data_IF_867942453906
#
_entry.id   IF_867942453906
#
_cell.length_a   1.000
_cell.length_b   1.000
_cell.length_c   1.000
_cell.angle_alpha   90.00
_cell.angle_beta   90.00
_cell.angle_gamma   90.00
#
_symmetry.space_group_name_H-M   'P 1'
#
loop_
_entity.id
_entity.type
_entity.pdbx_description
1 polymer ?
#
# COMPACT_ATOMS: atom_id res chain seq x y z
N UNK A 1 3.38 46.54 21.62
CA UNK A 1 4.17 45.81 20.66
C UNK A 1 2.97 44.32 20.51
N UNK A 2 2.19 44.53 19.60
CA UNK A 2 1.11 43.37 19.41
C UNK A 2 1.69 42.04 19.63
N UNK A 3 1.68 41.07 20.16
CA UNK A 3 1.89 40.14 19.98
C UNK A 3 0.63 39.56 18.57
N UNK A 4 1.09 39.51 17.58
CA UNK A 4 0.57 39.07 16.67
C UNK A 4 0.19 37.29 16.87
N UNK A 5 -0.61 36.93 17.13
CA UNK A 5 -1.42 35.39 17.66
C UNK A 5 -0.59 34.77 16.48
N UNK A 6 0.76 33.92 16.54
CA UNK A 6 0.73 32.92 15.66
C UNK A 6 0.03 31.77 14.93
N UNK A 7 -1.36 32.27 14.06
CA UNK A 7 -1.93 31.69 13.25
C UNK A 7 -0.74 30.48 12.83
N UNK A 8 -1.01 29.03 13.52
CA UNK A 8 -0.54 28.02 12.49
C UNK A 8 -0.62 27.46 11.32
N UNK A 9 -0.25 28.50 10.19
CA UNK A 9 -0.19 28.22 9.35
C UNK A 9 -0.06 26.76 8.50
N UNK A 10 -0.58 25.75 9.01
CA UNK A 10 -0.12 24.89 8.66
C UNK A 10 -0.30 24.33 7.18
N UNK A 11 0.12 23.84 6.27
CA UNK A 11 0.24 23.73 4.84
C UNK A 11 0.02 21.99 4.79
N UNK A 12 -1.70 21.58 4.78
CA UNK A 12 -1.99 20.50 4.61
C UNK A 12 -2.52 20.27 3.11
N UNK A 13 -1.61 19.28 3.02
CA UNK A 13 -1.73 18.49 1.19
C UNK A 13 -2.46 16.90 1.39
N UNK A 14 -3.84 16.65 1.01
CA UNK A 14 -4.38 15.45 1.16
C UNK A 14 -4.45 14.91 -0.14
N UNK A 15 -4.30 13.48 0.02
CA UNK A 15 -3.91 12.63 -1.57
C UNK A 15 -4.72 11.24 -1.21
N UNK A 16 -6.20 11.60 -2.50
CA UNK A 16 -6.57 10.06 -2.27
C UNK A 16 -6.16 9.13 -2.68
N UNK A 17 -5.92 7.74 -2.04
CA UNK A 17 -5.24 6.68 -2.98
C UNK A 17 -6.23 5.86 -2.84
N UNK A 18 -7.03 5.06 -4.32
CA UNK A 18 -7.76 4.13 -4.34
C UNK A 18 -7.16 2.85 -4.80
N UNK A 19 -7.43 1.72 -3.69
CA UNK A 19 -7.02 0.13 -3.69
C UNK A 19 -8.26 -0.90 -4.56
N UNK A 20 -7.69 -1.46 -5.64
CA UNK A 20 -8.42 -2.12 -6.17
C UNK A 20 -7.85 -3.45 -5.92
N UNK A 21 -8.65 -4.80 -6.02
CA UNK A 21 -8.29 -5.89 -5.79
C UNK A 21 -9.09 -6.60 -7.14
N UNK A 22 -8.61 -7.83 -7.99
CA UNK A 22 -9.10 -8.71 -8.22
C UNK A 22 -8.40 -10.07 -8.41
N UNK A 23 -9.09 -11.38 -8.71
CA UNK A 23 -8.30 -12.64 -8.15
C UNK A 23 -8.66 -13.41 -9.86
N UNK A 24 -7.57 -14.36 -9.84
CA UNK A 24 -7.45 -15.49 -10.76
C UNK A 24 -7.55 -16.40 -10.48
N UNK A 25 -7.89 -17.21 -10.82
CA UNK A 25 -7.42 -19.06 -10.49
C UNK A 25 -7.35 -20.15 -11.52
N UNK A 26 -6.68 -21.22 -11.48
CA UNK A 26 -6.43 -22.30 -12.20
C UNK A 26 -6.77 -23.32 -11.57
N UNK A 27 -7.91 -24.54 -11.61
CA UNK A 27 -7.64 -25.67 -11.54
C UNK A 27 -6.93 -26.83 -12.04
N UNK A 28 -6.04 -27.36 -11.62
CA UNK A 28 -5.39 -28.41 -12.06
C UNK A 28 -5.42 -29.70 -11.62
N UNK A 29 -5.23 -31.11 -12.64
CA UNK A 29 -5.35 -32.06 -12.33
C UNK A 29 -4.09 -32.20 -11.25
N UNK A 30 -4.22 -33.09 -9.87
CA UNK A 30 -3.24 -33.55 -9.31
C UNK A 30 -2.40 -34.88 -9.48
N UNK A 31 -3.27 -35.43 -10.40
CA UNK A 31 -2.23 -36.70 -10.75
C UNK A 31 -1.05 -36.52 -11.34
N UNK A 32 -1.71 -35.80 -12.84
CA UNK A 32 -1.08 -35.46 -14.70
C UNK A 32 -0.41 -33.43 -14.05
N UNK A 33 -0.54 -33.00 -13.69
CA UNK A 33 -0.30 -31.46 -13.22
C UNK A 33 -0.86 -31.01 -14.54
N UNK A 34 -1.82 -31.37 -15.22
CA UNK A 34 -2.05 -30.13 -15.76
C UNK A 34 -3.36 -29.31 -15.94
N UNK A 35 -3.15 -28.23 -16.46
CA UNK A 35 -4.54 -27.01 -16.15
C UNK A 35 -5.32 -27.47 -16.84
N UNK A 36 -6.79 -27.84 -16.15
CA UNK A 36 -8.04 -28.16 -16.51
C UNK A 36 -8.64 -26.63 -16.67
N UNK A 37 -8.14 -26.02 -16.02
CA UNK A 37 -9.14 -24.82 -16.27
C UNK A 37 -8.48 -23.26 -15.57
N UNK A 38 -8.63 -22.44 -16.17
CA UNK A 38 -8.12 -20.92 -15.86
C UNK A 38 -8.95 -20.10 -15.97
N UNK A 39 -9.97 -19.69 -15.25
CA UNK A 39 -10.30 -17.71 -15.16
C UNK A 39 -9.74 -16.69 -14.98
N UNK A 40 -9.98 -15.82 -15.68
CA UNK A 40 -9.46 -14.11 -15.80
C UNK A 40 -10.28 -13.49 -15.11
N UNK A 41 -9.94 -12.48 -14.17
CA UNK A 41 -10.76 -12.02 -12.96
C UNK A 41 -12.01 -11.99 -13.15
N UNK A 42 -13.06 -12.73 -11.93
CA UNK A 42 -14.15 -12.47 -11.86
C UNK A 42 -14.98 -11.69 -10.77
N UNK A 43 -13.90 -11.17 -10.44
CA UNK A 43 -14.19 -10.04 -9.55
C UNK A 43 -13.28 -8.47 -8.88
N UNK A 44 -14.24 -8.00 -8.67
CA UNK A 44 -13.82 -6.41 -7.82
C UNK A 44 -13.87 -6.15 -6.50
N UNK A 45 -13.81 -6.43 -5.43
CA UNK A 45 -13.92 -6.47 -4.18
C UNK A 45 -13.28 -5.28 -3.38
N UNK A 46 -13.84 -4.49 -2.61
CA UNK A 46 -13.03 -3.58 -1.15
C UNK A 46 -12.24 -3.95 -0.61
N UNK A 47 -10.85 -3.77 -0.14
CA UNK A 47 -10.24 -3.36 0.68
C UNK A 47 -10.68 -3.67 2.06
N UNK A 48 -10.66 -4.12 3.18
CA UNK A 48 -11.05 -4.32 4.68
C UNK A 48 -10.70 -2.99 5.19
N UNK A 49 -11.48 -2.28 5.93
CA UNK A 49 -10.94 -1.06 6.48
C UNK A 49 -9.62 -1.50 7.30
N UNK A 50 -9.29 -2.37 8.10
CA UNK A 50 -7.88 -2.83 8.87
C UNK A 50 -7.08 -3.26 7.78
N UNK A 51 -7.26 -3.48 6.57
CA UNK A 51 -5.99 -3.84 5.74
C UNK A 51 -5.58 -2.47 4.84
N UNK A 52 -6.25 -1.35 4.77
CA UNK A 52 -5.74 -0.38 4.55
C UNK A 52 -5.48 0.53 5.09
N UNK A 53 -5.53 0.15 6.64
CA UNK A 53 -5.03 0.45 8.15
C UNK A 53 -3.58 -0.09 7.69
N UNK A 54 -3.37 -1.39 7.36
CA UNK A 54 -2.21 -2.00 7.28
C UNK A 54 -0.80 -1.08 6.26
N UNK A 55 -1.28 -0.97 4.74
CA UNK A 55 -0.81 -0.75 4.26
C UNK A 55 -0.13 0.78 4.54
N UNK A 56 -1.61 1.75 5.30
CA UNK A 56 -0.58 2.97 5.55
C UNK A 56 0.77 2.95 6.32
N UNK A 57 0.26 1.79 7.48
CA UNK A 57 1.74 1.85 8.63
C UNK A 57 3.14 1.02 7.66
N UNK A 58 2.27 0.15 6.65
CA UNK A 58 3.39 -0.52 5.72
C UNK A 58 4.21 0.60 4.97
N UNK A 59 3.76 1.76 4.40
CA UNK A 59 4.42 2.62 3.51
C UNK A 59 5.14 3.71 4.10
N UNK A 60 4.32 4.08 5.56
CA UNK A 60 4.79 4.97 6.80
C UNK A 60 6.18 4.59 7.71
N UNK A 61 6.29 3.07 7.62
CA UNK A 61 7.70 2.45 9.13
C UNK A 61 6.25 2.48 10.15
N UNK A 62 5.23 2.50 10.47
CA UNK A 62 4.68 2.75 11.69
C UNK A 62 4.07 1.80 12.09
N UNK A 63 3.97 1.45 13.85
CA UNK A 63 3.82 0.15 14.62
C UNK A 63 4.48 -0.88 13.84
N UNK A 64 3.44 -1.96 14.46
CA UNK A 64 3.60 -3.48 13.72
C UNK A 64 2.73 -3.71 12.59
N UNK A 65 4.31 -4.32 11.42
CA UNK A 65 3.75 -3.81 10.32
C UNK A 65 3.75 -5.64 9.94
N UNK A 66 2.78 -6.04 8.97
CA UNK A 66 1.92 -7.19 8.38
C UNK A 66 1.33 -7.12 6.60
N UNK A 67 2.60 -7.28 6.35
CA UNK A 67 2.66 -7.54 4.81
C UNK A 67 2.42 -8.55 4.77
N UNK A 68 1.35 -8.66 3.15
CA UNK A 68 0.82 -9.91 2.90
C UNK A 68 1.66 -11.20 2.64
N UNK A 69 1.92 -12.19 3.23
CA UNK A 69 2.55 -13.62 2.99
C UNK A 69 2.38 -14.72 2.83
N UNK A 70 0.58 -15.07 3.00
CA UNK A 70 -0.19 -16.08 2.49
C UNK A 70 -1.51 -15.78 1.50
N UNK A 71 -1.89 -16.76 1.47
CA UNK A 71 -3.39 -16.49 0.87
C UNK A 71 -4.34 -17.63 1.83
N UNK A 72 -5.27 -17.12 1.78
CA UNK A 72 -6.78 -18.19 2.87
C UNK A 72 -7.71 -17.73 1.72
N UNK A 73 -8.27 -18.84 1.85
CA UNK A 73 -9.21 -19.59 1.02
C UNK A 73 -10.14 -20.01 1.86
N UNK A 74 -11.56 -20.13 1.92
CA UNK A 74 -12.76 -20.62 2.34
C UNK A 74 -13.55 -21.57 1.57
N UNK A 75 -13.60 -22.65 1.86
CA UNK A 75 -14.18 -24.22 1.78
C UNK A 75 -15.17 -24.83 3.02
N UNK A 76 -16.20 -25.58 2.83
CA UNK A 76 -16.96 -25.87 3.22
C UNK A 76 -16.80 -25.15 4.77
N UNK A 77 -16.89 -23.83 5.16
CA UNK A 77 -16.58 -22.85 5.90
C UNK A 77 -15.51 -22.85 7.09
N UNK A 78 -14.41 -23.40 6.63
CA UNK A 78 -13.30 -23.55 6.97
C UNK A 78 -12.67 -22.58 6.19
N UNK A 79 -11.14 -22.05 6.90
CA UNK A 79 -10.03 -21.27 6.13
C UNK A 79 -9.27 -22.39 6.25
N UNK A 80 -8.77 -22.56 4.74
CA UNK A 80 -7.65 -23.33 4.65
C UNK A 80 -6.18 -22.24 4.19
N UNK A 81 -5.35 -22.07 4.45
CA UNK A 81 -3.99 -21.40 4.11
C UNK A 81 -2.96 -21.88 3.81
N UNK A 82 -2.13 -21.11 2.46
CA UNK A 82 -1.03 -21.91 1.88
C UNK A 82 0.04 -20.12 2.06
N UNK A 83 0.98 -20.32 2.20
CA UNK A 83 2.21 -19.59 1.70
C UNK A 83 1.63 -18.26 0.29
N UNK A 84 2.09 -17.52 0.12
CA UNK A 84 2.15 -16.78 -1.04
C UNK A 84 3.83 -16.43 -1.68
N UNK A 85 3.70 -16.47 -2.55
CA UNK A 85 5.16 -16.07 -3.51
C UNK A 85 4.25 -14.40 -4.57
N UNK A 86 5.37 -13.38 -4.34
CA UNK A 86 4.56 -12.01 -4.33
C UNK A 86 5.58 -11.27 -5.14
N UNK A 87 5.04 -10.70 -6.30
CA UNK A 87 5.61 -9.94 -7.20
C UNK A 87 5.12 -8.29 -7.64
N UNK A 88 6.04 -7.44 -8.30
CA UNK A 88 5.24 -6.38 -8.69
C UNK A 88 5.15 -6.50 -10.23
N UNK A 89 4.29 -6.10 -11.06
CA UNK A 89 3.68 -6.11 -11.98
C UNK A 89 2.92 -4.55 -12.58
N UNK A 90 3.63 -3.63 -13.40
CA UNK A 90 2.99 -2.59 -13.50
C UNK A 90 2.84 -2.03 -12.14
N UNK A 91 3.29 -1.38 -11.38
CA UNK A 91 2.74 -0.79 -9.76
C UNK A 91 1.69 -1.54 -9.26
N UNK A 92 1.46 -2.96 -9.61
CA UNK A 92 0.71 -3.48 -8.89
C UNK A 92 1.28 -4.66 -8.20
N UNK A 93 0.57 -5.05 -7.03
CA UNK A 93 0.87 -6.46 -6.38
C UNK A 93 0.59 -7.68 -6.82
N UNK A 94 0.93 -8.57 -6.90
CA UNK A 94 0.83 -9.88 -7.83
C UNK A 94 0.92 -10.63 -6.30
N UNK A 95 0.04 -11.35 -6.12
CA UNK A 95 -0.26 -12.28 -4.77
C UNK A 95 -0.23 -13.64 -5.55
N UNK A 96 0.23 -15.13 -5.41
CA UNK A 96 0.20 -15.86 -5.76
C UNK A 96 0.25 -16.88 -4.61
N UNK A 97 -0.52 -17.80 -4.51
CA UNK A 97 -0.35 -19.28 -3.69
C UNK A 97 0.76 -20.00 -4.01
N UNK A 98 1.57 -20.29 -2.84
CA UNK A 98 3.28 -21.22 -3.03
C UNK A 98 2.35 -22.51 -3.03
N UNK A 99 2.01 -23.06 -3.81
CA UNK A 99 1.06 -24.94 -3.45
C UNK A 99 -0.06 -24.64 -4.28
N UNK A 100 -0.72 -25.44 -3.74
CA UNK A 100 -2.71 -25.72 -4.32
C UNK A 100 -3.61 -26.42 -3.29
N UNK A 101 -4.41 -25.63 -2.92
CA UNK A 101 -5.33 -26.22 -2.40
C UNK A 101 -6.48 -27.04 -2.91
N UNK A 102 -6.24 -28.22 -2.09
CA UNK A 102 -6.70 -29.49 -2.45
C UNK A 102 -8.26 -30.13 -1.90
N UNK A 103 -8.35 -29.64 -0.53
CA UNK A 103 -9.88 -29.91 -0.39
C UNK A 103 -10.91 -29.38 -1.32
N UNK A 104 -11.55 -31.00 -1.37
CA UNK A 104 -12.56 -30.94 -2.30
C UNK A 104 -13.88 -29.94 -1.65
N UNK A 105 -14.75 -29.13 -2.56
CA UNK A 105 -15.88 -28.23 -2.57
C UNK A 105 -15.68 -27.40 -2.79
N UNK A 106 -16.58 -26.06 -2.42
CA UNK A 106 -16.73 -25.02 -3.31
C UNK A 106 -15.97 -23.68 -2.68
N UNK A 107 -15.12 -23.20 -2.83
CA UNK A 107 -14.24 -21.83 -2.26
C UNK A 107 -14.97 -20.86 -2.75
N UNK A 108 -15.75 -20.04 -1.33
CA UNK A 108 -16.22 -18.97 -1.51
C UNK A 108 -15.77 -17.62 -1.01
N UNK A 109 -14.46 -17.77 -0.35
CA UNK A 109 -13.81 -16.64 -0.25
C UNK A 109 -12.18 -16.79 -0.44
N UNK A 110 -11.82 -15.93 -0.25
CA UNK A 110 -10.36 -15.59 -0.67
C UNK A 110 -9.67 -14.52 -0.09
N UNK A 111 -8.75 -14.52 0.34
CA UNK A 111 -8.04 -13.23 1.03
C UNK A 111 -6.49 -13.16 1.00
N UNK A 112 -6.12 -12.17 1.38
CA UNK A 112 -4.40 -12.05 1.51
C UNK A 112 -4.24 -11.75 3.25
N UNK A 113 -3.42 -12.85 3.12
CA UNK A 113 -3.26 -12.52 5.25
C UNK A 113 -1.50 -12.20 5.34
N UNK A 114 -1.35 -12.08 6.57
CA UNK A 114 -0.27 -12.46 7.33
C UNK A 114 0.21 -13.65 8.22
N UNK A 115 0.53 -14.30 7.97
CA UNK A 115 1.01 -15.57 9.01
C UNK A 115 1.66 -14.92 10.50
N UNK A 116 1.56 -13.84 10.88
CA UNK A 116 1.83 -13.58 12.10
C UNK A 116 0.61 -12.33 12.48
N UNK A 117 -0.28 -12.33 12.47
CA UNK A 117 -1.71 -11.79 12.40
C UNK A 117 -3.11 -13.05 11.79
N UNK A 118 -2.99 -13.81 13.42
CA UNK A 118 -4.55 -14.43 13.09
C UNK A 118 -5.34 -14.02 12.96
N UNK A 119 -6.43 -14.04 12.25
CA UNK A 119 -7.64 -13.79 12.54
C UNK A 119 -8.44 -12.37 12.25
N UNK A 120 -7.38 -11.61 11.27
CA UNK A 120 -7.57 -10.60 10.30
C UNK A 120 -6.60 -10.67 8.92
N UNK A 121 -8.08 -10.42 7.56
CA UNK A 121 -7.75 -10.52 6.61
C UNK A 121 -7.36 -9.00 5.83
N UNK A 122 -6.47 -8.81 5.13
CA UNK A 122 -6.30 -7.72 3.82
C UNK A 122 -7.49 -7.37 3.29
N UNK A 123 -7.99 -8.46 2.54
CA UNK A 123 -9.16 -7.88 1.92
C UNK A 123 -10.08 -9.46 2.18
N UNK A 124 -11.57 -9.77 1.76
CA UNK A 124 -12.30 -10.59 1.41
C UNK A 124 -12.74 -10.76 0.19
N UNK A 125 -12.24 -11.35 -0.58
CA UNK A 125 -12.81 -11.35 -2.50
C UNK A 125 -13.92 -12.77 -2.20
N UNK A 126 -15.39 -12.40 -2.27
CA UNK A 126 -16.29 -13.56 -2.64
C UNK A 126 -16.20 -13.67 -4.05
N UNK A 127 -15.99 -15.21 -3.95
CA UNK A 127 -16.42 -16.58 -4.90
C UNK A 127 -17.08 -17.55 -5.11
N UNK A 128 -16.84 -18.21 -6.10
CA UNK A 128 -17.65 -19.45 -6.01
C UNK A 128 -17.11 -20.46 -7.40
N UNK A 129 -16.05 -21.02 -6.48
CA UNK A 129 -15.14 -22.10 -7.44
C UNK A 129 -15.23 -23.29 -7.05
N UNK A 130 -16.48 -24.10 -8.26
CA UNK A 130 -16.10 -25.86 -7.49
C UNK A 130 -14.79 -26.10 -7.34
N UNK A 131 -14.14 -27.22 -6.38
CA UNK A 131 -13.06 -28.25 -6.74
C UNK A 131 -13.22 -29.30 -6.56
N UNK A 132 -13.43 -30.51 -7.64
CA UNK A 132 -13.93 -31.94 -7.42
C UNK A 132 -12.70 -32.79 -6.58
N UNK A 133 -12.70 -33.79 -6.07
CA UNK A 133 -11.55 -34.43 -6.02
C UNK A 133 -10.81 -35.17 -6.81
N UNK A 134 -9.37 -35.05 -6.43
CA UNK A 134 -8.27 -35.17 -7.48
C UNK A 134 -7.81 -33.81 -8.24
N UNK A 135 -8.53 -32.68 -7.86
CA UNK A 135 -7.80 -31.72 -8.40
C UNK A 135 -7.36 -30.48 -7.32
N UNK A 136 -6.34 -29.55 -7.75
CA UNK A 136 -5.91 -28.57 -7.05
C UNK A 136 -6.16 -27.23 -7.37
N UNK A 137 -6.44 -26.22 -6.91
CA UNK A 137 -6.73 -25.11 -6.69
C UNK A 137 -5.57 -24.18 -6.72
N UNK A 138 -5.27 -23.50 -7.88
CA UNK A 138 -4.10 -22.64 -7.68
C UNK A 138 -4.77 -20.74 -7.44
N UNK A 139 -4.46 -20.17 -6.59
CA UNK A 139 -5.14 -18.46 -6.57
C UNK A 139 -3.86 -17.76 -6.80
N UNK A 140 -4.68 -16.74 -7.12
CA UNK A 140 -3.30 -15.30 -7.63
C UNK A 140 -4.12 -14.59 -7.34
N UNK A 141 -4.00 -12.99 -6.61
CA UNK A 141 -4.64 -12.28 -6.36
C UNK A 141 -3.82 -11.15 -6.96
N UNK A 142 -4.51 -9.63 -6.92
CA UNK A 142 -4.04 -8.43 -8.04
C UNK A 142 -4.41 -7.57 -7.36
N UNK A 143 -3.33 -6.48 -6.65
CA UNK A 143 -3.40 -5.35 -5.97
C UNK A 143 -3.05 -3.82 -6.56
N UNK A 144 -3.90 -3.16 -7.21
CA UNK A 144 -3.71 -2.04 -7.86
C UNK A 144 -3.85 -0.87 -6.76
N UNK A 145 -3.37 0.36 -7.28
CA UNK A 145 -3.33 1.35 -6.79
C UNK A 145 -3.73 2.65 -7.76
N UNK A 146 -4.48 3.50 -7.07
CA UNK A 146 -4.35 5.17 -7.93
C UNK A 146 -4.44 5.79 -7.10
N UNK A 147 -3.79 6.95 -7.76
CA UNK A 147 -3.80 8.56 -7.36
C UNK A 147 -2.51 8.62 -6.75
N UNK A 148 -1.21 8.00 -7.42
CA UNK A 148 -0.01 7.87 -6.84
C UNK A 148 0.99 8.28 -8.24
N UNK A 149 2.12 8.40 -8.65
CA UNK A 149 2.69 7.85 -9.56
C UNK A 149 3.39 6.50 -9.85
N UNK A 150 4.12 6.37 -10.47
CA UNK A 150 4.29 4.51 -10.87
C UNK A 150 5.12 4.30 -9.64
N UNK A 151 6.03 5.08 -9.31
CA UNK A 151 7.60 4.83 -8.39
C UNK A 151 6.47 4.83 -6.89
N UNK A 152 5.18 5.32 -6.45
CA UNK A 152 4.53 5.48 -5.28
C UNK A 152 3.51 3.92 -5.47
N UNK A 153 2.96 3.82 -6.49
CA UNK A 153 2.05 2.03 -6.76
C UNK A 153 3.20 1.67 -6.66
N UNK A 154 4.20 1.47 -6.91
CA UNK A 154 5.34 0.19 -6.43
C UNK A 154 5.82 0.00 -5.55
N UNK A 155 6.56 1.02 -4.66
CA UNK A 155 6.62 1.48 -3.24
C UNK A 155 5.50 1.20 -2.27
N UNK A 156 4.05 1.16 -2.87
CA UNK A 156 2.80 0.38 -1.88
C UNK A 156 2.64 -0.86 -2.56
N UNK A 157 2.76 -1.28 -3.24
CA UNK A 157 2.83 -2.72 -3.66
C UNK A 157 3.59 -3.56 -3.28
N UNK A 158 5.25 -3.33 -3.32
CA UNK A 158 6.19 -3.79 -2.75
C UNK A 158 6.21 -3.65 -1.71
N UNK A 159 5.59 -2.76 -0.45
CA UNK A 159 5.63 -2.93 1.19
C UNK A 159 4.78 -3.82 1.24
N UNK A 160 3.08 -3.66 0.90
CA UNK A 160 2.21 -4.49 1.03
C UNK A 160 2.39 -6.25 0.85
N UNK A 161 3.27 -6.28 -0.24
CA UNK A 161 3.94 -7.52 -0.68
C UNK A 161 4.85 -7.92 0.38
N UNK A 162 5.70 -7.35 1.25
CA UNK A 162 6.88 -7.68 2.02
C UNK A 162 7.95 -7.94 1.20
N UNK A 163 8.20 -7.40 -0.14
CA UNK A 163 9.08 -7.60 -1.05
C UNK A 163 10.16 -6.83 -0.69
N UNK A 164 11.46 -7.36 -1.02
CA UNK A 164 12.36 -6.62 -0.92
C UNK A 164 12.68 -5.68 -2.44
N UNK A 165 13.68 -4.23 -1.22
CA UNK A 165 13.54 -3.43 -2.56
C UNK A 165 12.65 -2.09 -2.82
N UNK A 166 11.84 -2.17 -1.73
CA UNK A 166 11.14 -1.07 -1.71
C UNK A 166 10.89 -0.68 0.26
N UNK A 167 11.08 0.46 0.22
CA UNK A 167 11.27 1.55 1.26
C UNK A 167 10.02 2.25 1.72
N UNK A 168 9.68 2.12 3.17
CA UNK A 168 9.13 3.43 3.79
C UNK A 168 9.02 4.99 3.27
N UNK A 169 8.15 5.63 3.16
CA UNK A 169 8.31 7.50 3.79
C UNK A 169 8.94 7.58 4.52
N UNK A 170 10.30 8.17 4.45
CA UNK A 170 10.87 8.70 5.61
C UNK A 170 11.31 10.43 5.85
N UNK A 171 11.35 10.77 4.42
CA UNK A 171 11.65 12.25 3.92
C UNK A 171 10.48 13.26 3.14
N UNK A 172 10.39 14.26 4.01
CA UNK A 172 10.23 15.14 3.35
C UNK A 172 11.30 16.07 2.18
N UNK A 173 11.01 16.32 1.24
CA UNK A 173 11.46 17.46 0.22
C UNK A 173 10.48 18.64 -0.50
N UNK A 174 11.43 19.50 -0.49
CA UNK A 174 10.61 20.71 -0.44
C UNK A 174 11.98 21.63 -1.77
N UNK A 175 10.74 22.54 -3.23
CA UNK A 175 11.86 23.28 -3.63
C UNK A 175 11.87 25.06 -3.43
N UNK A 176 13.09 24.87 -2.65
CA UNK A 176 13.28 26.61 -2.32
C UNK A 176 14.18 26.97 -3.70
N UNK A 177 13.31 27.79 -4.24
CA UNK A 177 13.98 29.17 -5.05
C UNK A 177 14.99 28.07 -6.58
N UNK A 178 13.97 27.04 -6.93
CA UNK A 178 14.61 26.09 -7.55
C UNK A 178 15.58 25.52 -6.98
N UNK A 179 16.26 25.02 -6.01
CA UNK A 179 16.80 24.07 -5.44
C UNK A 179 16.06 23.14 -4.19
N UNK A 180 16.42 21.77 -4.47
CA UNK A 180 15.80 21.17 -3.39
C UNK A 180 16.48 21.03 -2.01
N UNK A 181 15.46 21.06 -0.87
CA UNK A 181 15.98 20.83 0.35
C UNK A 181 15.24 19.40 0.85
N UNK A 182 15.94 18.67 1.73
CA UNK A 182 15.19 17.36 2.23
C UNK A 182 15.52 17.24 3.85
N UNK A 183 14.55 16.87 4.33
CA UNK A 183 14.28 17.09 6.03
C UNK A 183 13.76 15.19 6.56
N UNK A 184 13.95 14.62 7.22
CA UNK A 184 13.88 13.31 7.61
C UNK A 184 12.36 13.67 7.78
N UNK A 185 11.81 12.55 8.13
CA UNK A 185 10.01 13.09 8.37
C UNK A 185 9.61 11.68 9.81
N UNK A 186 8.77 12.70 10.35
CA UNK A 186 7.81 12.11 11.13
C UNK A 186 6.82 11.45 10.77
N UNK A 187 6.42 10.42 10.55
CA UNK A 187 5.46 9.69 10.47
C UNK A 187 4.12 9.00 11.45
N UNK A 188 2.92 9.37 11.38
CA UNK A 188 2.25 8.99 12.53
C UNK A 188 0.97 8.13 11.39
N UNK A 189 -0.19 7.03 11.81
CA UNK A 189 -1.03 6.67 11.20
C UNK A 189 -2.42 6.54 12.41
N UNK A 190 -3.32 7.04 11.68
CA UNK A 190 -4.72 6.92 12.19
C UNK A 190 -6.13 6.33 11.43
N UNK A 191 -6.80 5.67 11.32
CA UNK A 191 -7.72 4.69 10.35
C UNK A 191 -6.76 4.37 9.56
N UNK A 192 -7.39 4.55 7.98
CA UNK A 192 -6.33 4.47 6.89
C UNK A 192 -5.91 5.33 6.47
N UNK A 193 -5.02 6.40 7.05
CA UNK A 193 -4.57 7.10 6.66
C UNK A 193 -2.99 7.33 7.08
N UNK A 194 -1.88 7.57 6.63
CA UNK A 194 -0.39 8.16 6.49
C UNK A 194 -0.83 9.61 6.47
N UNK A 195 -0.14 10.31 7.87
CA UNK A 195 0.41 11.58 7.75
C UNK A 195 1.74 11.53 8.27
N UNK A 196 2.34 12.72 7.33
CA UNK A 196 3.74 12.56 7.33
C UNK A 196 4.26 14.13 6.95
N UNK A 197 4.92 14.57 8.31
CA UNK A 197 5.28 15.72 8.35
C UNK A 197 6.66 15.93 8.13
N UNK A 198 7.84 16.75 7.82
CA UNK A 198 8.99 17.48 8.46
C UNK A 198 9.38 17.66 9.79
N UNK A 199 10.16 16.44 10.03
CA UNK A 199 11.09 16.85 11.49
C UNK A 199 11.32 18.15 11.94
N UNK A 200 12.12 18.78 11.51
CA UNK A 200 12.75 20.12 11.63
C UNK A 200 11.98 20.99 10.59
N UNK A 201 11.25 22.21 10.74
CA UNK A 201 10.11 23.12 10.61
C UNK A 201 12.10 23.49 9.32
N UNK A 202 11.27 24.17 8.33
CA UNK A 202 12.05 25.29 7.20
C UNK A 202 11.96 26.56 7.81
N UNK A 203 13.47 27.19 7.33
CA UNK A 203 13.09 28.56 8.13
C UNK A 203 13.70 29.67 7.33
N UNK A 204 14.63 29.02 6.42
CA UNK A 204 14.96 29.98 5.04
C UNK A 204 13.94 30.42 4.22
N UNK A 205 14.20 31.95 4.56
CA UNK A 205 13.24 32.55 3.51
C UNK A 205 13.19 32.45 1.93
N UNK A 206 12.22 31.99 1.23
CA UNK A 206 12.20 32.42 -0.21
C UNK A 206 10.72 31.60 -0.74
N UNK A 207 11.01 30.95 -1.96
CA UNK A 207 9.71 30.82 -2.92
C UNK A 207 9.74 28.91 -2.74
N UNK A 208 8.63 28.95 -2.19
CA UNK A 208 8.19 27.21 -2.07
C UNK A 208 7.53 26.38 -3.02
N UNK A 209 8.17 25.78 -4.21
CA UNK A 209 7.12 25.58 -4.97
C UNK A 209 6.89 24.05 -5.60
N UNK A 210 7.17 23.06 -4.98
CA UNK A 210 6.80 21.68 -4.66
C UNK A 210 7.01 21.56 -3.40
N UNK A 211 6.20 19.86 -2.90
CA UNK A 211 6.12 19.65 -2.30
C UNK A 211 6.42 17.74 -1.97
N UNK A 212 7.64 17.04 -2.13
CA UNK A 212 7.29 15.53 -1.76
C UNK A 212 7.35 15.01 -1.19
N UNK A 213 7.10 13.36 -0.89
CA UNK A 213 7.00 12.20 0.05
C UNK A 213 8.50 11.78 -0.72
N UNK A 214 9.05 11.09 -0.13
CA UNK A 214 10.53 10.48 -0.82
C UNK A 214 10.93 9.32 0.43
N UNK A 215 10.96 8.15 -0.59
CA UNK A 215 11.49 6.80 0.52
C UNK A 215 12.63 6.98 0.96
N UNK A 216 12.97 6.12 1.86
CA UNK A 216 14.19 6.03 2.34
C UNK A 216 14.96 5.05 1.49
N UNK A 217 15.28 4.94 0.76
CA UNK A 217 15.95 4.26 -0.63
C UNK A 217 17.17 5.13 -0.74
N UNK A 218 18.58 4.54 -0.90
CA UNK A 218 19.18 5.17 -1.18
C UNK A 218 19.35 6.40 -2.85
N UNK A 219 18.21 6.20 -3.08
CA UNK A 219 18.16 6.68 -4.14
C UNK A 219 17.35 8.24 -4.59
N UNK A 220 16.50 7.78 -2.98
CA UNK A 220 15.63 9.20 -2.65
C UNK A 220 14.43 9.12 -3.59
N UNK A 221 13.74 8.18 -4.01
CA UNK A 221 12.89 7.33 -5.05
C UNK A 221 11.10 8.06 -4.11
N UNK A 222 11.13 9.39 -5.12
CA UNK A 222 9.61 10.23 -4.99
C UNK A 222 8.18 9.49 -4.94
N UNK A 223 7.67 9.13 -3.25
CA UNK A 223 6.94 7.94 -3.38
C UNK A 223 5.35 9.45 -4.07
N UNK A 224 5.35 10.50 -3.67
CA UNK A 224 4.51 11.57 -4.42
C UNK A 224 5.27 12.91 -4.38
N UNK A 225 4.67 13.84 -5.63
CA UNK A 225 4.94 15.44 -5.63
C UNK A 225 3.74 16.30 -5.75
N UNK A 226 3.74 16.97 -4.74
CA UNK A 226 2.87 18.02 -5.28
C UNK A 226 3.75 19.23 -5.57
N UNK A 227 3.00 20.12 -6.70
CA UNK A 227 3.44 20.75 -7.69
C UNK A 227 2.56 21.73 -7.94
N UNK A 228 2.01 22.61 -7.39
CA UNK A 228 0.66 23.64 -7.98
C UNK A 228 0.33 24.51 -6.98
N UNK A 229 1.01 25.08 -5.75
CA UNK A 229 1.25 26.08 -4.78
C UNK A 229 2.64 26.60 -5.08
N UNK A 230 2.10 27.82 -4.48
CA UNK A 230 3.52 28.31 -4.10
C UNK A 230 3.61 29.01 -2.47
N UNK A 231 4.31 29.00 -1.70
CA UNK A 231 4.16 29.59 -0.71
C UNK A 231 5.75 30.51 -0.42
N UNK A 232 5.44 31.48 -0.01
CA UNK A 232 6.67 32.93 -0.04
C UNK A 232 6.67 33.00 1.59
N UNK A 233 8.04 32.16 2.03
CA UNK A 233 8.75 32.26 3.33
C UNK A 233 9.19 33.52 3.73
N UNK A 234 8.90 34.32 4.78
CA UNK A 234 9.66 35.99 5.21
C UNK A 234 10.27 35.51 5.96
N UNK A 235 11.57 36.58 6.63
CA UNK A 235 12.26 36.31 7.68
C UNK A 235 11.86 36.23 8.84
N UNK A 236 11.92 35.02 9.98
CA UNK A 236 11.79 34.71 11.32
C UNK A 236 10.29 34.41 11.12
N UNK A 237 9.69 33.11 9.79
CA UNK A 237 8.58 32.41 9.79
C UNK A 237 9.41 30.93 9.21
N UNK A 238 8.77 30.03 9.80
CA UNK A 238 8.70 28.72 9.74
C UNK A 238 8.03 27.68 8.66
N UNK A 239 8.19 26.60 8.31
CA UNK A 239 7.14 26.22 7.10
C UNK A 239 7.52 24.59 7.82
N UNK A 240 6.16 24.29 8.25
CA UNK A 240 5.92 22.46 8.30
C UNK A 240 4.87 22.33 7.05
N UNK A 241 5.79 21.06 6.29
CA UNK A 241 5.07 20.45 5.32
C UNK A 241 4.20 19.20 5.81
N UNK A 242 2.96 19.26 5.75
CA UNK A 242 2.27 17.93 6.37
C UNK A 242 1.42 17.51 4.79
N UNK A 243 1.73 16.29 4.60
CA UNK A 243 1.96 15.20 3.17
C UNK A 243 0.26 14.36 3.86
N UNK A 244 -0.60 14.59 4.15
CA UNK A 244 -1.66 13.14 4.14
C UNK A 244 -2.12 12.43 3.34
N UNK A 245 -2.21 10.62 3.05
CA UNK A 245 -2.34 10.05 2.01
C UNK A 245 -3.37 8.98 2.59
N UNK A 246 -4.52 8.59 1.91
CA UNK A 246 -5.79 8.40 2.49
C UNK A 246 -5.68 7.19 1.71
N UNK A 247 -5.79 5.70 2.21
CA UNK A 247 -6.00 4.85 1.24
C UNK A 247 -7.57 4.85 1.32
N UNK A 248 -8.22 4.44 0.31
CA UNK A 248 -9.67 4.34 -0.03
C UNK A 248 -10.21 3.14 -0.49
#
# INVERSE_FOLDING_TARGET
MEIQSIIDDKLEVRFPIRLRESVEYSIVDLLTGHTILTAIPLFEDAFTTWGKEQVARLVGNVGSQYPINEVRARVNGAWATLPSTNSIENGSLKVMTDGTFTTAGTYDLVAGGNSSYTGANHNEISTNIPLESGQGLVLTIYYGFSGLNSAGNTVTAGRLGGISGYYPVGTVSVDINGSEDKRDAVNAVYNNTLDVENDAPYTSPGTYTSFAAVCTDAVGTYYHIFSGHTIVLQSNQELKAHLVFVYG
#
